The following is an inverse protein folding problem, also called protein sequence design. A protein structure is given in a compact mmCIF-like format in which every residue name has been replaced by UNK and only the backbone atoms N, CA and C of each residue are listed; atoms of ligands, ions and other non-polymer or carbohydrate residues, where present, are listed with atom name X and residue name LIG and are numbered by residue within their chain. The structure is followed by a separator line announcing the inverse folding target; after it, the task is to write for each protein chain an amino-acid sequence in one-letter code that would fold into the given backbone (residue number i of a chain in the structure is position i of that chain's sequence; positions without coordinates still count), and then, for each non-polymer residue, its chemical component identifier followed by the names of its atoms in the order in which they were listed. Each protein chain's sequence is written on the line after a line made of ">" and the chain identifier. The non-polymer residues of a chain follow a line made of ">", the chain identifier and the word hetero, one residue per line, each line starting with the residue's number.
data_IF_632433801384
#
_entry.id   IF_632433801384
#
_cell.length_a   1.000
_cell.length_b   1.000
_cell.length_c   1.000
_cell.angle_alpha   90.00
_cell.angle_beta   90.00
_cell.angle_gamma   90.00
#
_symmetry.space_group_name_H-M   'P 1'
#
loop_
_entity.id
_entity.type
_entity.pdbx_description
1 polymer ?
#
# COMPACT_ATOMS: atom_id res chain seq x y z
N UNK A 1 -47.88 27.79 32.52
CA UNK A 1 -46.60 27.21 33.18
C UNK A 1 -46.10 25.96 32.41
N UNK A 2 -46.66 24.84 32.53
CA UNK A 2 -46.74 23.57 31.84
C UNK A 2 -46.17 23.44 30.33
N UNK A 3 -46.85 24.57 29.31
CA UNK A 3 -46.16 24.65 28.04
C UNK A 3 -44.99 24.94 27.74
N UNK A 4 -44.48 26.13 28.39
CA UNK A 4 -43.12 26.22 28.48
C UNK A 4 -42.11 24.93 28.89
N UNK A 5 -42.37 24.48 30.36
CA UNK A 5 -41.55 23.40 30.94
C UNK A 5 -41.44 21.95 29.80
N UNK A 6 -42.90 21.97 28.85
CA UNK A 6 -42.98 21.13 28.09
C UNK A 6 -42.03 21.09 26.59
N UNK A 7 -41.96 22.58 25.90
CA UNK A 7 -41.50 22.88 25.37
C UNK A 7 -39.67 23.19 25.46
N UNK A 8 -39.34 23.23 26.39
CA UNK A 8 -38.15 23.53 26.63
C UNK A 8 -37.23 22.30 26.68
N UNK A 9 -38.09 21.42 27.38
CA UNK A 9 -37.93 19.72 27.57
C UNK A 9 -37.37 19.07 26.44
N UNK A 10 -38.79 19.24 25.47
CA UNK A 10 -38.45 18.67 23.90
C UNK A 10 -37.48 19.02 23.17
N UNK A 11 -36.98 20.21 23.32
CA UNK A 11 -35.96 21.25 22.31
C UNK A 11 -34.73 20.39 22.65
N UNK A 12 -34.57 20.20 24.28
CA UNK A 12 -33.54 19.60 24.83
C UNK A 12 -33.51 18.42 24.19
N UNK A 13 -34.22 17.73 24.42
CA UNK A 13 -34.18 15.99 24.10
C UNK A 13 -33.83 15.78 22.53
N UNK A 14 -34.40 16.98 21.79
CA UNK A 14 -34.20 17.07 19.90
C UNK A 14 -32.44 17.40 19.88
N UNK A 15 -31.97 18.17 20.37
CA UNK A 15 -30.56 18.71 20.67
C UNK A 15 -29.50 17.79 21.16
N UNK A 16 -30.28 16.70 22.34
CA UNK A 16 -29.31 15.42 22.40
C UNK A 16 -29.05 14.44 21.37
N UNK A 17 -30.97 14.32 20.51
CA UNK A 17 -30.91 13.31 20.51
C UNK A 17 -30.06 13.39 18.85
N UNK A 18 -29.80 14.39 18.07
CA UNK A 18 -28.99 14.39 17.58
C UNK A 18 -27.61 14.80 17.80
N UNK A 19 -27.37 15.17 18.67
CA UNK A 19 -25.78 15.04 18.79
C UNK A 19 -25.21 13.75 19.32
N UNK A 20 -26.18 12.87 19.76
CA UNK A 20 -26.39 11.42 20.01
C UNK A 20 -26.05 11.13 18.36
N UNK A 21 -27.01 11.16 17.71
CA UNK A 21 -27.35 10.40 15.97
C UNK A 21 -25.35 10.87 15.58
N UNK A 22 -25.30 12.21 15.36
CA UNK A 22 -23.77 12.63 15.03
C UNK A 22 -22.46 11.76 15.23
N UNK A 23 -22.44 11.59 16.78
CA UNK A 23 -21.38 10.73 17.20
C UNK A 23 -21.81 9.15 16.65
N UNK A 24 -22.85 8.82 16.72
CA UNK A 24 -22.65 7.74 16.45
C UNK A 24 -22.66 7.57 14.62
N UNK A 25 -23.08 7.89 14.41
CA UNK A 25 -22.52 8.53 12.48
C UNK A 25 -21.19 8.19 12.27
N UNK A 26 -20.57 9.06 13.11
CA UNK A 26 -19.36 9.09 13.01
C UNK A 26 -18.58 7.79 13.43
N UNK A 27 -18.92 7.54 14.62
CA UNK A 27 -18.13 6.12 15.08
C UNK A 27 -18.04 5.04 13.87
N UNK A 28 -19.50 4.72 13.55
CA UNK A 28 -19.83 3.85 12.57
C UNK A 28 -19.20 3.94 11.37
N UNK A 29 -19.12 4.99 10.98
CA UNK A 29 -18.62 5.38 9.82
C UNK A 29 -16.63 5.33 9.36
N UNK A 30 -16.41 5.81 10.86
CA UNK A 30 -15.08 5.42 11.23
C UNK A 30 -14.15 4.05 10.86
N UNK A 31 -14.66 3.47 11.91
CA UNK A 31 -14.87 2.11 12.29
C UNK A 31 -14.93 1.02 10.74
N UNK A 32 -16.30 0.96 10.11
CA UNK A 32 -16.30 1.10 8.93
C UNK A 32 -15.19 1.15 7.68
N UNK A 33 -14.90 2.25 7.52
CA UNK A 33 -13.35 2.91 6.88
C UNK A 33 -12.55 1.72 6.97
N UNK A 34 -11.74 1.91 8.69
CA UNK A 34 -10.91 1.41 8.98
C UNK A 34 -10.83 -0.31 8.38
N UNK A 35 -11.97 -0.89 9.03
CA UNK A 35 -11.94 -2.53 8.63
C UNK A 35 -11.47 -2.65 7.29
N UNK A 36 -12.54 -1.87 6.45
CA UNK A 36 -11.91 -2.07 4.93
C UNK A 36 -11.61 -1.81 4.46
N UNK A 37 -10.13 -0.44 4.94
CA UNK A 37 -8.82 -0.21 4.31
C UNK A 37 -8.23 -1.57 5.01
N UNK A 38 -8.28 -1.97 5.98
CA UNK A 38 -7.66 -3.13 6.87
C UNK A 38 -7.80 -4.55 5.71
N UNK A 39 -8.67 -4.65 5.09
CA UNK A 39 -9.04 -5.67 4.60
C UNK A 39 -8.38 -5.85 2.80
N UNK A 40 -8.48 -4.52 2.23
CA UNK A 40 -7.84 -4.10 1.36
C UNK A 40 -6.48 -4.23 0.91
N UNK A 41 -6.15 -3.66 1.54
CA UNK A 41 -4.42 -3.54 2.35
C UNK A 41 -4.20 -4.92 2.13
N UNK A 42 -4.69 -6.33 3.29
CA UNK A 42 -4.10 -7.34 3.55
C UNK A 42 -4.21 -8.30 1.83
N UNK A 43 -5.39 -7.89 1.09
CA UNK A 43 -5.55 -8.37 -0.35
C UNK A 43 -4.48 -8.09 -1.00
N UNK A 44 -4.12 -6.84 -0.99
CA UNK A 44 -2.67 -6.48 -1.79
C UNK A 44 -1.28 -6.83 -1.17
N UNK A 45 -1.48 -7.13 -0.16
CA UNK A 45 -0.53 -8.16 0.64
C UNK A 45 -0.12 -9.56 -0.26
N UNK A 46 -1.26 -10.21 -0.39
CA UNK A 46 -1.23 -11.60 -0.49
C UNK A 46 -1.42 -11.28 -1.83
N UNK A 47 -2.09 -10.49 -2.79
CA UNK A 47 -1.26 -10.67 -4.22
C UNK A 47 -0.12 -10.10 -4.60
N UNK A 48 0.95 -9.38 -3.69
CA UNK A 48 2.21 -9.26 -4.19
C UNK A 48 2.78 -10.72 -3.51
N UNK A 49 2.39 -11.21 -2.48
CA UNK A 49 2.59 -12.48 -2.20
C UNK A 49 3.05 -13.52 -3.29
N UNK A 50 1.84 -13.56 -4.13
CA UNK A 50 1.61 -14.55 -5.05
C UNK A 50 2.24 -14.48 -6.01
N UNK A 51 2.05 -13.45 -6.50
CA UNK A 51 2.84 -12.78 -8.07
C UNK A 51 4.36 -12.91 -7.52
N UNK A 52 5.40 -12.61 -6.20
CA UNK A 52 6.72 -13.30 -5.95
C UNK A 52 7.08 -14.65 -6.28
N UNK A 53 5.94 -15.29 -5.75
CA UNK A 53 5.57 -17.13 -5.48
C UNK A 53 5.80 -17.29 -6.98
N UNK A 54 4.92 -16.76 -7.88
CA UNK A 54 5.02 -16.87 -9.58
C UNK A 54 3.44 -17.86 -9.68
N UNK A 55 2.89 -17.42 -8.27
CA UNK A 55 1.70 -18.40 -8.32
C UNK A 55 0.38 -17.54 -8.92
N UNK A 56 0.64 -15.93 -9.04
CA UNK A 56 -0.46 -15.08 -9.60
C UNK A 56 -0.18 -14.81 -10.97
N UNK A 57 -1.39 -13.86 -11.52
CA UNK A 57 -1.31 -13.77 -13.04
C UNK A 57 -0.27 -13.46 -13.83
N UNK A 58 0.48 -14.17 -14.66
CA UNK A 58 1.76 -13.88 -15.23
C UNK A 58 1.67 -12.53 -15.88
N UNK A 59 0.76 -12.31 -16.63
CA UNK A 59 0.06 -11.03 -16.79
C UNK A 59 0.08 -9.45 -16.83
N UNK A 60 1.11 -8.93 -16.49
CA UNK A 60 1.47 -7.71 -16.27
C UNK A 60 0.03 -6.78 -16.15
N UNK A 61 -0.37 -6.77 -17.46
CA UNK A 61 -2.39 -5.81 -17.70
C UNK A 61 -2.75 -6.54 -16.65
N UNK A 62 -3.28 -7.55 -16.25
CA UNK A 62 -4.42 -7.88 -15.55
C UNK A 62 -3.87 -7.57 -14.26
N UNK A 63 -2.46 -7.88 -13.47
CA UNK A 63 -2.16 -7.25 -12.38
C UNK A 63 -2.47 -5.71 -12.28
N UNK A 64 -1.81 -5.07 -13.22
CA UNK A 64 -1.70 -3.59 -13.27
C UNK A 64 -3.45 -3.35 -12.92
N UNK A 65 -4.50 -3.78 -14.02
CA UNK A 65 -5.92 -3.38 -13.34
C UNK A 65 -6.26 -3.72 -12.21
N UNK A 66 -5.80 -4.88 -11.43
CA UNK A 66 -6.25 -5.11 -9.85
C UNK A 66 -5.58 -4.25 -9.32
N UNK A 67 -4.32 -3.60 -9.16
CA UNK A 67 -3.58 -2.79 -8.33
C UNK A 67 -4.37 -1.37 -8.60
N UNK A 68 -4.93 -1.12 -9.89
CA UNK A 68 -5.32 0.39 -9.96
C UNK A 68 -6.94 -0.23 -9.80
N UNK A 69 -7.49 -1.07 -9.46
CA UNK A 69 -8.99 -1.33 -8.67
C UNK A 69 -8.85 -1.03 -7.05
N UNK A 70 -7.52 -1.82 -6.88
CA UNK A 70 -7.55 -1.66 -5.65
C UNK A 70 -7.01 0.03 -4.96
N UNK A 71 -6.60 0.72 -5.51
CA UNK A 71 -6.19 1.97 -5.60
C UNK A 71 -7.43 3.07 -5.47
N UNK A 72 -8.35 2.47 -6.73
CA UNK A 72 -9.36 3.18 -6.68
C UNK A 72 -10.60 3.30 -5.59
N UNK A 73 -10.37 1.73 -5.36
CA UNK A 73 -11.48 1.87 -3.95
C UNK A 73 -10.49 1.95 -2.54
N UNK A 74 -9.12 2.48 -2.27
CA UNK A 74 -8.70 2.91 -1.18
C UNK A 74 -8.54 4.34 -1.07
N UNK A 75 -8.30 4.83 -2.55
CA UNK A 75 -8.08 6.38 -2.33
C UNK A 75 -9.42 7.40 -1.53
N UNK A 76 -10.68 6.96 -1.76
CA UNK A 76 -11.87 7.55 -1.01
C UNK A 76 -11.64 7.33 0.32
N UNK A 77 -11.23 5.89 0.36
CA UNK A 77 -11.27 5.61 1.90
C UNK A 77 -9.82 6.13 3.23
N UNK A 78 -9.07 6.34 2.46
CA UNK A 78 -7.84 7.40 3.13
C UNK A 78 -8.11 8.52 3.09
N UNK A 79 -8.70 9.26 2.49
CA UNK A 79 -8.87 10.58 2.50
C UNK A 79 -9.85 10.99 3.99
N UNK A 80 -10.62 9.85 4.18
CA UNK A 80 -11.78 9.43 5.42
C UNK A 80 -11.52 9.23 6.47
N UNK A 81 -10.02 8.65 6.54
CA UNK A 81 -8.93 7.58 7.41
C UNK A 81 -8.25 8.78 8.85
N UNK A 82 -8.82 8.84 9.99
CA UNK A 82 -7.98 10.04 10.67
C UNK A 82 -6.60 9.58 10.70
N UNK A 83 -5.56 10.35 10.59
CA UNK A 83 -4.24 10.31 11.02
C UNK A 83 -3.74 9.25 12.38
N UNK A 84 -3.09 8.42 12.01
CA UNK A 84 -2.68 7.80 13.09
C UNK A 84 -3.16 6.50 13.01
N UNK A 85 -3.29 5.94 12.28
CA UNK A 85 -3.80 4.18 11.65
C UNK A 85 -2.51 3.78 11.43
N UNK A 86 -2.33 2.58 11.31
CA UNK A 86 -0.80 1.67 11.10
C UNK A 86 -1.13 1.51 10.07
N UNK A 87 -2.48 1.47 8.92
CA UNK A 87 -2.72 1.09 7.94
C UNK A 87 -2.69 2.35 6.51
N UNK A 88 -3.15 3.66 7.52
CA UNK A 88 -2.85 4.60 6.50
C UNK A 88 -1.35 5.00 6.12
N UNK A 89 -0.17 4.39 7.09
CA UNK A 89 0.99 4.45 6.39
C UNK A 89 1.77 3.83 5.12
N UNK A 90 0.61 2.74 4.84
CA UNK A 90 0.90 2.31 3.73
C UNK A 90 0.24 2.67 2.22
N UNK A 91 1.58 2.85 1.55
CA UNK A 91 1.48 3.95 0.37
C UNK A 91 1.07 2.75 -0.61
N UNK A 92 -0.12 2.07 -1.64
CA UNK A 92 -0.65 1.58 -1.92
C UNK A 92 -0.21 1.95 -3.53
N UNK A 93 0.43 3.10 -3.90
CA UNK A 93 1.29 3.26 -5.25
C UNK A 93 2.60 2.63 -5.21
N UNK A 94 3.96 2.42 -4.11
CA UNK A 94 4.71 2.22 -3.62
C UNK A 94 4.30 0.35 -3.69
N UNK A 95 3.42 -0.20 -3.18
CA UNK A 95 3.03 -1.26 -3.30
C UNK A 95 2.92 -2.19 -4.97
N UNK A 96 2.09 -1.02 -5.71
CA UNK A 96 1.88 -1.56 -7.41
C UNK A 96 3.34 -1.51 -7.68
N UNK A 97 4.04 -0.28 -7.39
CA UNK A 97 5.55 -0.35 -7.91
C UNK A 97 5.79 -1.45 -7.97
N UNK A 98 6.09 -2.15 -6.60
CA UNK A 98 6.98 -3.16 -5.92
C UNK A 98 6.30 -4.51 -6.73
N UNK A 99 5.11 -4.67 -7.23
CA UNK A 99 4.64 -5.54 -7.78
C UNK A 99 4.80 -5.50 -9.33
N UNK A 100 5.34 -4.40 -10.11
CA UNK A 100 5.96 -4.43 -11.31
C UNK A 100 6.98 -4.99 -11.52
N UNK A 101 7.55 -4.60 -10.47
CA UNK A 101 9.17 -4.77 -10.20
C UNK A 101 8.80 -6.16 -10.15
N UNK A 102 8.17 -6.77 -9.50
CA UNK A 102 8.42 -8.35 -9.25
C UNK A 102 8.07 -9.34 -10.59
N UNK A 103 7.11 -8.75 -11.50
CA UNK A 103 7.16 -8.64 -12.40
C UNK A 103 7.67 -8.76 -13.70
N UNK A 104 8.59 -8.22 -13.61
CA UNK A 104 9.63 -7.50 -14.67
C UNK A 104 10.52 -8.37 -13.92
N UNK A 105 11.37 -8.75 -13.00
CA UNK A 105 12.14 -9.77 -12.72
C UNK A 105 12.19 -10.99 -13.26
N UNK A 106 10.53 -11.19 -13.15
CA UNK A 106 10.27 -12.27 -12.93
C UNK A 106 10.03 -13.21 -14.52
N UNK A 107 10.08 -12.08 -15.56
CA UNK A 107 10.47 -11.88 -17.43
C UNK A 107 11.54 -11.84 -17.69
N UNK A 108 12.85 -11.00 -16.48
CA UNK A 108 14.13 -11.08 -17.26
C UNK A 108 14.90 -11.90 -16.81
N UNK A 109 14.41 -13.17 -16.08
CA UNK A 109 14.73 -14.33 -15.73
C UNK A 109 15.36 -15.07 -16.84
N UNK A 110 14.44 -15.36 -17.70
CA UNK A 110 14.25 -16.41 -18.74
C UNK A 110 15.73 -16.03 -19.71
N UNK A 111 16.15 -15.03 -19.82
CA UNK A 111 16.73 -14.55 -20.72
C UNK A 111 18.39 -14.33 -19.82
N UNK A 112 18.86 -14.87 -18.70
CA UNK A 112 19.86 -14.20 -17.71
C UNK A 112 20.77 -16.09 -17.43
N UNK A 113 21.76 -15.85 -17.36
CA UNK A 113 22.97 -17.21 -16.58
C UNK A 113 21.90 -17.70 -15.68
N UNK A 114 22.37 -18.79 -15.35
CA UNK A 114 21.59 -19.56 -14.37
C UNK A 114 21.85 -19.02 -12.83
N UNK A 115 23.09 -18.35 -12.75
CA UNK A 115 23.92 -17.57 -11.44
C UNK A 115 23.02 -16.86 -10.93
N UNK A 116 22.33 -15.61 -12.00
CA UNK A 116 21.84 -14.49 -11.79
C UNK A 116 19.83 -14.74 -12.14
N UNK A 117 19.52 -16.01 -12.19
CA UNK A 117 18.47 -16.76 -11.78
C UNK A 117 18.32 -16.46 -10.28
N UNK A 118 19.09 -17.90 -10.07
CA UNK A 118 18.96 -18.53 -9.11
C UNK A 118 19.10 -16.96 -7.78
N UNK A 119 20.37 -16.27 -8.08
CA UNK A 119 20.02 -14.94 -7.26
C UNK A 119 18.56 -13.95 -6.93
N UNK A 120 17.84 -13.73 -8.51
CA UNK A 120 16.77 -13.75 -8.74
C UNK A 120 15.31 -13.92 -8.10
N UNK A 121 15.37 -15.47 -7.88
CA UNK A 121 14.56 -16.01 -7.72
C UNK A 121 14.49 -16.60 -5.66
N UNK A 122 15.97 -16.63 -5.57
CA UNK A 122 16.27 -16.05 -3.40
C UNK A 122 15.64 -14.60 -3.69
N UNK A 123 15.48 -13.58 -4.36
CA UNK A 123 15.43 -12.06 -3.46
C UNK A 123 13.59 -12.02 -3.85
N UNK A 124 12.89 -13.31 -4.85
CA UNK A 124 11.50 -13.38 -4.98
C UNK A 124 10.75 -13.92 -3.82
N UNK A 125 11.66 -15.18 -3.57
CA UNK A 125 11.31 -15.90 -1.96
C UNK A 125 11.35 -14.88 -0.79
N UNK A 126 12.35 -14.16 -0.84
CA UNK A 126 12.33 -13.24 0.23
C UNK A 126 11.45 -12.19 0.58
N UNK A 127 10.95 -11.54 -0.70
CA UNK A 127 10.39 -10.94 -1.31
C UNK A 127 7.82 -11.32 -0.62
N UNK A 128 7.99 -12.77 -0.95
CA UNK A 128 7.18 -13.12 -0.78
C UNK A 128 6.98 -13.68 0.48
N UNK A 129 7.94 -13.95 1.48
CA UNK A 129 8.12 -14.37 2.77
C UNK A 129 8.07 -12.85 3.29
N UNK A 130 8.13 -11.70 3.00
CA UNK A 130 8.03 -10.51 3.74
C UNK A 130 6.77 -10.48 3.58
N UNK A 131 5.30 -10.21 2.79
CA UNK A 131 4.44 -10.06 2.68
C UNK A 131 3.81 -11.23 3.24
N UNK A 132 4.33 -12.46 3.61
CA UNK A 132 3.16 -13.02 3.67
C UNK A 132 3.41 -13.07 5.30
N UNK A 133 4.01 -12.57 5.89
CA UNK A 133 4.50 -12.49 7.19
C UNK A 133 3.68 -11.22 7.49
N UNK A 134 3.67 -10.07 6.97
CA UNK A 134 2.32 -8.93 7.20
C UNK A 134 1.36 -9.15 6.88
N UNK A 135 0.61 -10.19 6.10
CA UNK A 135 -0.52 -10.70 6.09
C UNK A 135 -0.70 -11.89 7.62
N UNK A 136 0.24 -12.68 8.05
CA UNK A 136 0.07 -13.19 9.25
C UNK A 136 -0.31 -12.61 10.51
N UNK A 137 0.82 -11.12 10.12
CA UNK A 137 1.00 -10.18 11.60
C UNK A 137 -0.32 -8.90 11.48
N UNK A 138 -0.58 -9.08 10.10
CA UNK A 138 -2.07 -8.24 10.00
C UNK A 138 -1.66 -6.73 10.48
N UNK A 139 -0.51 -6.15 10.40
CA UNK A 139 0.39 -5.00 10.59
C UNK A 139 1.68 -4.82 9.13
N UNK A 140 2.00 -3.60 8.59
CA UNK A 140 3.05 -3.58 8.06
C UNK A 140 4.55 -4.27 8.68
N UNK A 141 5.42 -4.46 8.42
CA UNK A 141 6.69 -4.57 8.96
C UNK A 141 7.39 -3.88 7.85
N UNK A 142 8.65 -3.91 8.65
CA UNK A 142 9.80 -2.93 8.01
C UNK A 142 10.82 -4.32 6.88
N UNK A 143 10.81 -4.20 5.91
CA UNK A 143 11.59 -5.28 5.13
C UNK A 143 12.71 -5.65 5.60
N UNK A 144 13.17 -6.58 5.90
CA UNK A 144 14.18 -7.23 6.37
C UNK A 144 15.92 -6.82 5.44
N UNK A 145 16.56 -7.07 6.67
CA UNK A 145 18.32 -5.77 6.49
C UNK A 145 18.84 -7.33 5.57
N UNK A 146 17.96 -8.72 5.90
CA UNK A 146 18.59 -9.63 4.87
C UNK A 146 17.96 -9.28 3.52
N UNK A 147 17.59 -9.13 2.87
CA UNK A 147 16.77 -8.61 1.37
C UNK A 147 17.39 -7.27 1.26
N UNK A 148 17.59 -6.49 1.86
CA UNK A 148 18.55 -5.20 1.19
C UNK A 148 19.60 -6.19 0.83
N UNK A 149 20.74 -6.79 1.73
CA UNK A 149 21.73 -6.89 1.19
C UNK A 149 22.14 -7.92 0.06
N UNK A 150 20.90 -8.93 -0.35
CA UNK A 150 20.43 -9.83 -1.21
C UNK A 150 19.87 -8.87 -2.73
N UNK A 151 19.58 -7.86 -2.44
CA UNK A 151 19.17 -6.68 -3.51
C UNK A 151 20.60 -5.99 -3.94
N UNK A 152 21.32 -5.83 -3.11
CA UNK A 152 23.32 -4.90 -3.78
C UNK A 152 23.94 -5.51 -3.94
N UNK A 153 23.96 -7.29 -3.37
CA UNK A 153 24.58 -8.23 -4.08
C UNK A 153 24.09 -8.42 -5.13
N UNK A 154 23.23 -8.61 -5.84
CA UNK A 154 22.53 -8.75 -6.73
C UNK A 154 22.61 -8.17 -7.76
N UNK A 155 22.85 -6.46 -7.73
CA UNK A 155 22.85 -5.35 -8.60
C UNK A 155 24.46 -5.52 -8.72
N UNK A 156 25.32 -5.74 -8.26
CA UNK A 156 26.31 -6.26 -8.14
C UNK A 156 27.05 -7.34 -8.77
N UNK A 157 26.49 -8.37 -8.81
CA UNK A 157 26.01 -9.17 -10.00
C UNK A 157 25.97 -9.05 -11.39
N UNK A 158 24.94 -8.45 -11.31
CA UNK A 158 23.95 -8.01 -12.93
C UNK A 158 24.95 -7.31 -13.76
N UNK A 159 25.52 -6.20 -12.73
CA UNK A 159 26.54 -5.83 -13.73
C UNK A 159 27.71 -6.50 -14.48
N UNK A 160 28.64 -7.44 -13.75
CA UNK A 160 29.52 -8.21 -14.60
C UNK A 160 28.93 -8.67 -15.97
N UNK A 161 27.76 -9.22 -16.05
CA UNK A 161 26.42 -9.68 -17.08
C UNK A 161 27.25 -9.13 -18.56
N UNK A 162 27.03 -9.53 -19.49
CA UNK A 162 27.54 -9.05 -20.69
C UNK A 162 26.25 -8.16 -20.99
N UNK A 163 26.36 -6.79 -21.85
CA UNK A 163 25.23 -5.78 -21.62
C UNK A 163 23.76 -6.41 -22.84
N UNK A 164 22.72 -6.55 -22.31
CA UNK A 164 21.44 -6.70 -22.91
C UNK A 164 20.29 -6.16 -22.60
N UNK A 165 19.13 -6.81 -23.33
CA UNK A 165 17.89 -6.12 -22.37
C UNK A 165 17.65 -6.87 -21.11
N UNK A 166 17.95 -8.07 -21.13
CA UNK A 166 17.63 -9.38 -20.25
C UNK A 166 18.48 -8.51 -18.91
N UNK A 167 19.87 -8.01 -18.69
CA UNK A 167 20.63 -7.39 -18.01
C UNK A 167 19.88 -5.80 -17.29
N UNK A 168 19.48 -5.43 -18.10
CA UNK A 168 18.95 -3.39 -18.35
C UNK A 168 17.83 -3.88 -17.44
N UNK A 169 16.61 -5.09 -17.72
CA UNK A 169 15.25 -5.39 -17.11
C UNK A 169 15.73 -5.96 -15.97
N UNK A 170 16.29 -6.55 -15.74
CA UNK A 170 16.68 -7.28 -14.30
C UNK A 170 17.51 -6.28 -13.22
N UNK A 171 18.37 -5.20 -13.90
CA UNK A 171 18.87 -4.29 -12.98
C UNK A 171 17.94 -2.65 -12.68
N UNK A 172 17.25 -2.48 -13.63
CA UNK A 172 15.74 -1.46 -13.30
C UNK A 172 14.72 -2.56 -12.38
N UNK A 173 14.55 -4.00 -12.44
CA UNK A 173 13.61 -4.37 -11.35
C UNK A 173 14.22 -4.76 -10.30
N UNK A 174 15.56 -4.93 -9.75
CA UNK A 174 16.30 -4.52 -8.56
C UNK A 174 16.51 -3.97 -7.87
N UNK A 175 16.63 -2.64 -8.90
CA UNK A 175 16.63 -1.43 -8.17
C UNK A 175 15.43 -1.06 -7.55
N UNK A 176 14.46 -0.49 -8.79
CA UNK A 176 13.13 -0.40 -8.22
C UNK A 176 12.50 -1.36 -7.06
N UNK A 177 13.10 -2.18 -6.70
CA UNK A 177 12.45 -3.08 -5.37
C UNK A 177 13.41 -2.37 -4.22
N UNK A 178 15.05 -2.05 -4.45
CA UNK A 178 15.75 -1.45 -3.51
C UNK A 178 14.84 -0.08 -3.23
N UNK A 179 14.79 0.61 -3.84
CA UNK A 179 13.84 2.23 -3.64
C UNK A 179 12.41 2.52 -2.90
N UNK A 180 11.65 1.13 -2.99
CA UNK A 180 10.57 0.70 -2.87
C UNK A 180 10.52 0.41 -1.55
N UNK A 181 11.10 -0.67 -1.37
CA UNK A 181 11.15 -1.50 0.05
C UNK A 181 12.14 -1.03 0.99
N UNK A 182 13.34 -0.35 0.33
CA UNK A 182 14.24 1.12 1.60
C UNK A 182 14.20 2.32 0.92
N UNK A 183 13.22 3.01 1.17
CA UNK A 183 13.25 4.68 0.89
C UNK A 183 14.33 5.00 1.90
N UNK A 184 15.49 6.21 1.32
CA UNK A 184 16.33 6.43 2.18
C UNK A 184 15.49 7.87 3.21
N UNK A 185 14.41 8.19 3.11
CA UNK A 185 13.70 9.82 3.88
C UNK A 185 12.56 9.09 3.77
N UNK A 186 11.52 9.65 4.52
CA UNK A 186 10.23 9.57 4.96
C UNK A 186 9.55 10.48 3.63
N UNK A 187 8.85 9.43 2.30
CA UNK A 187 8.34 10.41 2.16
C UNK A 187 7.24 11.24 2.42
N UNK A 188 7.60 12.89 2.79
CA UNK A 188 6.88 13.54 3.31
C UNK A 188 5.31 13.24 2.04
N UNK A 189 4.24 13.08 2.82
CA UNK A 189 3.50 13.22 2.39
C UNK A 189 2.75 14.74 2.08
N UNK A 190 2.26 14.83 0.89
CA UNK A 190 1.71 16.07 0.07
C UNK A 190 0.69 16.20 1.53
N UNK A 191 0.89 16.96 2.65
CA UNK A 191 -0.35 17.38 3.51
C UNK A 191 -1.84 18.00 2.50
N UNK A 192 -2.84 17.65 3.17
CA UNK A 192 -4.39 17.84 2.33
C UNK A 192 -4.13 19.44 1.71
N UNK A 193 -4.13 19.01 0.82
CA UNK A 193 -4.16 20.72 -0.59
C UNK A 193 -5.29 21.50 0.48
N UNK A 194 -4.64 22.56 0.96
CA UNK A 194 -5.83 23.08 1.76
C UNK A 194 -6.15 23.82 0.41
N UNK A 195 -7.67 23.70 0.48
CA UNK A 195 -9.13 24.17 -0.62
C UNK A 195 -8.94 25.70 -0.25
N UNK A 196 -9.09 26.35 -1.91
CA UNK A 196 -8.93 27.74 -1.51
C UNK A 196 -10.27 27.99 -0.41
N UNK A 197 -9.46 29.01 0.29
CA UNK A 197 -10.25 29.76 1.72
C UNK A 197 -10.94 30.72 0.61
N UNK A 198 -12.48 30.31 0.62
CA UNK A 198 -12.94 31.58 0.23
C UNK A 198 -12.90 32.94 0.99
N UNK A 199 -12.74 33.70 0.22
CA UNK A 199 -12.01 34.91 1.30
C UNK A 199 -14.04 35.60 1.07
N UNK A 200 -14.41 35.17 1.97
CA UNK A 200 -15.74 35.99 2.56
C UNK A 200 -15.06 37.28 3.41
N UNK A 201 -14.57 38.37 2.04
CA UNK A 201 -14.55 39.80 2.58
C UNK A 201 -15.21 40.96 2.10
N UNK A 202 -16.63 41.14 2.46
CA UNK A 202 -17.15 42.42 2.12
C UNK A 202 -17.87 42.61 0.84
#
# INVERSE_FOLDING_TARGET
>A
SANIQSFINSSVAMFIGIGFAVVMTRLFRSVGAEWTARRLVRQGWTTLAEAAEGRGQQDRQQFAARMLDLLGLLAPRLAATPEGSDIASVDMLTEARIGLNILQLRRARHDLPPTSIAAIEAILDAVAAHYRAQVAQRRPLPAPAGLQAMLEASLKRVQTVAAGKARDEALMGVMGLRCALFPEAPVVQPGPAAGPELAALR
#
